data_IF_362181855615
#
_entry.id   IF_362181855615
#
_cell.length_a   1.000
_cell.length_b   1.000
_cell.length_c   1.000
_cell.angle_alpha   90.00
_cell.angle_beta   90.00
_cell.angle_gamma   90.00
#
_symmetry.space_group_name_H-M   'P 1'
#
loop_
_entity.id
_entity.type
_entity.pdbx_description
1 polymer ?
#
# COMPACT_ATOMS: atom_id res chain seq x y z
N UNK A 1 21.26 -7.04 -5.70
CA UNK A 1 20.16 -7.89 -5.14
C UNK A 1 20.10 -8.29 -4.37
N UNK A 2 18.98 -8.17 -3.76
CA UNK A 2 18.54 -8.89 -2.40
C UNK A 2 17.47 -10.56 -2.01
N UNK A 3 19.19 -11.25 -2.00
CA UNK A 3 18.25 -12.68 -1.73
C UNK A 3 17.93 -12.70 0.01
N UNK A 4 16.43 -13.24 -0.64
CA UNK A 4 15.45 -14.18 0.66
C UNK A 4 15.55 -15.20 1.22
N UNK A 5 15.52 -15.60 1.77
CA UNK A 5 15.77 -17.27 2.82
C UNK A 5 14.82 -18.41 2.04
N UNK A 6 13.45 -17.63 1.73
CA UNK A 6 12.20 -18.47 1.14
C UNK A 6 10.98 -17.15 0.89
N UNK A 7 10.49 -18.06 0.21
CA UNK A 7 9.22 -17.26 -0.16
C UNK A 7 8.39 -16.47 0.39
N UNK A 8 8.78 -16.67 2.07
CA UNK A 8 7.51 -16.31 3.26
C UNK A 8 8.53 -15.48 3.87
N UNK A 9 9.86 -14.93 3.18
CA UNK A 9 10.71 -13.49 3.63
C UNK A 9 9.86 -12.15 2.77
N UNK A 10 9.36 -13.08 1.53
CA UNK A 10 8.33 -11.52 1.27
C UNK A 10 7.47 -11.51 1.24
N UNK A 11 6.81 -11.93 2.64
CA UNK A 11 6.01 -10.99 3.66
C UNK A 11 6.83 -9.73 3.55
N UNK A 12 5.18 -8.30 4.13
CA UNK A 12 5.56 -7.17 3.64
C UNK A 12 6.55 -6.89 4.53
N UNK A 13 6.43 -7.18 6.07
CA UNK A 13 6.66 -6.38 7.34
C UNK A 13 8.20 -7.34 7.71
N UNK A 14 8.19 -8.80 6.95
CA UNK A 14 9.39 -9.72 6.84
C UNK A 14 10.44 -8.73 5.96
N UNK A 15 10.19 -8.57 5.00
CA UNK A 15 11.10 -7.77 3.99
C UNK A 15 11.16 -6.86 4.54
N UNK A 16 10.38 -6.04 4.88
CA UNK A 16 10.82 -4.24 5.13
C UNK A 16 11.29 -4.67 6.62
N UNK A 17 11.26 -5.72 7.55
CA UNK A 17 12.54 -6.09 8.62
C UNK A 17 13.85 -6.09 8.23
N UNK A 18 13.92 -7.06 7.13
CA UNK A 18 15.44 -7.19 6.35
C UNK A 18 16.11 -5.90 6.12
N UNK A 19 15.12 -5.55 5.50
CA UNK A 19 15.58 -4.15 4.94
C UNK A 19 16.08 -2.86 6.05
N UNK A 20 15.72 -2.83 6.96
CA UNK A 20 15.44 -2.22 8.05
C UNK A 20 17.10 -2.37 8.84
N UNK A 21 17.09 -3.80 9.09
CA UNK A 21 18.26 -4.70 9.76
C UNK A 21 19.99 -4.01 8.65
N UNK A 22 19.64 -3.59 7.47
CA UNK A 22 20.64 -3.22 6.79
C UNK A 22 21.12 -1.83 6.92
N UNK A 23 19.77 -1.25 7.47
CA UNK A 23 20.17 0.30 7.25
C UNK A 23 19.23 0.93 6.69
N UNK A 24 18.32 0.03 5.57
CA UNK A 24 17.11 0.51 4.87
C UNK A 24 15.89 1.32 5.65
N UNK A 25 15.73 2.02 6.03
CA UNK A 25 14.66 2.99 6.95
C UNK A 25 13.66 3.31 6.28
N UNK A 26 13.53 3.73 4.88
CA UNK A 26 12.90 4.60 3.97
C UNK A 26 12.74 3.15 3.07
N UNK A 27 11.64 3.31 2.37
CA UNK A 27 11.34 2.43 1.21
C UNK A 27 9.90 2.76 0.46
N UNK A 28 10.52 2.84 -0.83
CA UNK A 28 9.58 2.89 -2.01
C UNK A 28 8.71 1.42 -2.49
N UNK A 29 7.94 1.23 -2.32
CA UNK A 29 7.21 0.16 -3.04
C UNK A 29 6.98 0.12 -4.18
N UNK A 30 7.30 -0.43 -4.83
CA UNK A 30 6.50 0.20 -6.85
C UNK A 30 6.53 -1.47 -7.20
N UNK A 31 4.95 -1.35 -8.54
CA UNK A 31 5.50 -2.49 -8.75
C UNK A 31 3.57 -2.64 -9.60
N UNK A 32 2.96 -3.90 -9.78
CA UNK A 32 1.58 -3.71 -10.29
C UNK A 32 1.07 -3.64 -9.13
N UNK A 33 -0.71 -3.82 -9.27
CA UNK A 33 -1.79 -3.49 -8.20
C UNK A 33 -1.88 -5.02 -7.32
N UNK A 34 -1.19 -6.15 -7.59
CA UNK A 34 -0.93 -6.89 -6.50
C UNK A 34 -0.07 -6.66 -5.69
N UNK A 35 1.34 -6.19 -5.89
CA UNK A 35 2.43 -5.86 -5.68
C UNK A 35 1.93 -4.60 -4.01
N UNK A 36 1.29 -3.75 -4.35
CA UNK A 36 0.71 -2.70 -3.78
C UNK A 36 -0.50 -3.07 -2.93
N UNK A 37 -1.20 -3.68 -3.07
CA UNK A 37 -2.40 -4.42 -2.83
C UNK A 37 -1.71 -5.19 -1.40
N UNK A 38 -0.74 -6.06 -1.39
CA UNK A 38 -0.49 -7.08 0.00
C UNK A 38 0.12 -6.19 1.02
N UNK A 39 0.72 -5.01 0.70
CA UNK A 39 1.32 -4.07 1.70
C UNK A 39 0.10 -3.12 2.70
N UNK A 40 -0.55 -2.61 1.75
CA UNK A 40 -1.75 -2.33 2.08
C UNK A 40 -2.73 -3.15 3.33
N UNK A 41 -2.79 -4.39 2.37
CA UNK A 41 -3.44 -5.40 3.51
C UNK A 41 -3.02 -5.86 4.81
N UNK A 42 -1.49 -6.03 4.47
CA UNK A 42 -0.41 -6.26 5.85
C UNK A 42 -0.46 -5.14 6.66
N UNK A 43 -1.05 -3.90 6.13
CA UNK A 43 -0.80 -2.85 6.84
C UNK A 43 0.61 -2.00 7.26
N UNK A 44 1.22 -2.01 5.90
CA UNK A 44 3.06 -2.09 6.07
C UNK A 44 2.91 -0.68 5.51
N UNK A 45 2.08 -0.09 5.38
CA UNK A 45 2.09 1.20 4.50
C UNK A 45 2.75 2.14 5.65
N UNK A 46 2.97 3.24 5.59
CA UNK A 46 3.12 4.75 6.18
C UNK A 46 2.34 6.11 5.36
N UNK A 47 2.33 5.74 3.83
CA UNK A 47 2.37 6.43 3.03
C UNK A 47 1.70 5.80 1.69
N UNK A 48 0.61 6.57 1.00
CA UNK A 48 0.15 5.52 -0.06
C UNK A 48 -0.01 6.93 -1.14
N UNK A 49 0.69 6.47 -2.24
CA UNK A 49 0.66 7.75 -3.64
C UNK A 49 -0.23 6.91 -4.37
N UNK A 50 -1.41 8.01 -5.03
CA UNK A 50 -2.41 7.24 -6.00
C UNK A 50 -2.33 8.72 -7.03
N UNK A 51 -1.61 8.31 -8.44
CA UNK A 51 -2.06 9.01 -9.18
C UNK A 51 -3.51 8.99 -10.40
N UNK A 52 -4.22 9.71 -10.54
CA UNK A 52 -5.26 9.87 -11.41
C UNK A 52 -4.86 10.88 -12.23
N UNK A 53 -4.89 9.89 -13.60
CA UNK A 53 -4.76 10.74 -15.13
C UNK A 53 -6.21 10.73 -15.94
N UNK A 54 -6.47 11.83 -16.31
CA UNK A 54 -7.85 12.16 -17.26
C UNK A 54 -8.08 11.05 -17.99
N UNK A 55 -8.03 10.40 -18.17
CA UNK A 55 -8.44 9.10 -19.53
C UNK A 55 -9.56 7.81 -18.84
N UNK A 56 -9.50 7.39 -19.71
CA UNK A 56 -10.81 6.56 -20.09
C UNK A 56 -10.73 4.95 -20.51
N UNK A 57 -10.45 3.86 -19.75
CA UNK A 57 -9.94 2.90 -20.06
C UNK A 57 -10.79 1.63 -20.38
N UNK A 58 -11.92 1.50 -19.99
CA UNK A 58 -12.59 1.03 -19.96
C UNK A 58 -12.55 -0.33 -19.11
N UNK A 59 -12.69 -1.67 -18.74
CA UNK A 59 -12.63 -2.33 -17.91
C UNK A 59 -10.82 -2.94 -17.19
N UNK A 60 -10.09 -1.79 -17.81
CA UNK A 60 -8.57 -1.80 -17.28
C UNK A 60 -8.63 -2.89 -16.34
N UNK A 61 -7.22 -2.73 -16.16
CA UNK A 61 -6.66 -3.26 -14.53
C UNK A 61 -6.92 -2.78 -13.09
N UNK A 62 -7.39 -3.43 -12.50
CA UNK A 62 -7.51 -2.83 -11.03
C UNK A 62 -6.58 -2.18 -10.69
N UNK A 63 -6.57 -1.20 -9.81
CA UNK A 63 -4.44 -0.60 -9.71
C UNK A 63 -4.66 -0.89 -8.02
N UNK A 64 -5.42 -0.57 -6.95
CA UNK A 64 -5.42 -1.22 -5.83
C UNK A 64 -6.84 -2.14 -5.61
N UNK A 65 -6.62 -3.85 -4.47
CA UNK A 65 -7.39 -4.43 -4.29
C UNK A 65 -7.78 -5.04 -2.88
N UNK A 66 -8.24 -4.52 -1.87
CA UNK A 66 -8.24 -5.06 -0.62
C UNK A 66 -9.39 -5.42 -0.17
N UNK A 67 -9.81 -6.10 0.86
CA UNK A 67 -11.32 -6.52 1.58
C UNK A 67 -11.81 -5.71 1.58
N UNK A 68 -11.84 -4.28 2.18
CA UNK A 68 -12.25 -3.36 2.46
C UNK A 68 -13.56 -3.43 3.61
N UNK A 69 -14.02 -2.34 4.23
CA UNK A 69 -15.53 -2.63 4.70
C UNK A 69 -16.34 -2.91 3.74
N UNK A 70 -17.75 -3.36 4.57
CA UNK A 70 -18.87 -3.68 3.83
C UNK A 70 -19.42 -2.40 3.46
N UNK A 71 -19.31 -1.79 4.30
CA UNK A 71 -20.09 -0.50 4.38
C UNK A 71 -18.91 0.94 3.90
N UNK A 72 -19.52 2.20 3.16
CA UNK A 72 -18.74 3.24 2.80
C UNK A 72 -18.22 4.16 3.78
N UNK A 73 -19.16 4.03 5.22
CA UNK A 73 -19.25 5.49 6.37
C UNK A 73 -17.88 3.76 7.32
N UNK A 74 -17.45 3.11 6.48
CA UNK A 74 -16.27 2.22 7.58
C UNK A 74 -15.43 2.79 6.54
N UNK A 75 -14.98 3.24 5.91
CA UNK A 75 -14.04 3.20 5.07
C UNK A 75 -12.83 3.99 5.65
N UNK A 76 -11.62 3.37 5.00
CA UNK A 76 -10.52 4.22 5.22
C UNK A 76 -10.35 5.26 4.93
N UNK A 77 -10.35 6.57 5.68
CA UNK A 77 -10.32 7.88 5.88
C UNK A 77 -9.02 8.38 6.34
N UNK A 78 -7.83 8.34 6.11
CA UNK A 78 -6.66 8.83 6.23
C UNK A 78 -6.80 10.60 5.93
N UNK A 79 -5.90 11.23 6.66
CA UNK A 79 -5.20 12.87 6.10
C UNK A 79 -5.03 12.31 4.64
N UNK A 80 -5.52 13.48 3.59
CA UNK A 80 -5.05 13.23 2.09
C UNK A 80 -4.18 14.81 1.96
N UNK A 81 -3.40 14.72 1.12
CA UNK A 81 -2.72 15.82 0.85
C UNK A 81 -2.70 15.36 -0.82
N UNK A 82 -3.25 16.79 -1.32
CA UNK A 82 -3.65 16.41 -3.28
C UNK A 82 -2.24 17.50 -3.65
N UNK A 83 -2.41 17.21 -4.81
CA UNK A 83 -0.92 17.71 -6.00
C UNK A 83 -1.39 18.02 -6.99
N UNK A 84 -1.32 18.49 -7.96
CA UNK A 84 -1.30 18.72 -9.59
C UNK A 84 0.35 18.45 -9.82
N UNK A 85 -0.15 17.07 -11.36
CA UNK A 85 1.38 16.53 -11.59
C UNK A 85 0.74 16.80 -12.91
N UNK A 86 0.91 18.16 -13.78
CA UNK A 86 0.59 18.71 -15.29
C UNK A 86 -1.27 18.07 -15.49
N UNK A 87 -1.54 17.54 -16.13
CA UNK A 87 -2.80 16.74 -16.20
C UNK A 87 -3.51 15.76 -14.93
N UNK A 88 -2.36 15.48 -14.46
CA UNK A 88 -2.53 14.50 -13.58
C UNK A 88 -2.70 14.71 -11.62
N UNK A 89 -3.30 14.23 -11.22
CA UNK A 89 -3.58 14.60 -9.65
C UNK A 89 -3.38 13.42 -9.06
N UNK A 90 -2.48 13.86 -7.80
CA UNK A 90 -1.65 12.89 -7.22
C UNK A 90 -2.46 13.11 -5.83
N UNK A 91 -2.94 12.14 -5.50
CA UNK A 91 -3.46 11.58 -4.00
C UNK A 91 -2.65 11.19 -3.15
N UNK A 92 -2.11 11.93 -2.10
CA UNK A 92 -1.55 11.19 -0.69
C UNK A 92 -2.01 10.45 0.21
N UNK A 93 -2.50 9.56 1.01
CA UNK A 93 -2.84 9.43 2.08
C UNK A 93 -1.90 9.02 2.85
N UNK A 94 -1.85 9.67 4.62
CA UNK A 94 -1.38 9.48 5.54
C UNK A 94 -1.71 8.11 6.52
N UNK A 95 -1.23 6.44 5.81
CA UNK A 95 -1.67 5.61 6.57
C UNK A 95 -0.62 5.63 8.03
N UNK A 96 0.10 6.20 8.59
CA UNK A 96 1.10 5.97 9.28
C UNK A 96 0.70 5.70 10.89
N UNK A 97 -0.81 6.05 10.91
CA UNK A 97 -1.74 6.14 11.94
C UNK A 97 -3.08 5.02 12.02
N UNK A 98 -2.83 4.29 11.18
CA UNK A 98 -3.41 2.79 10.40
C UNK A 98 -2.81 1.74 10.36
N UNK A 99 -1.53 1.72 11.26
CA UNK A 99 -0.58 0.19 11.52
C UNK A 99 -1.30 -0.76 12.20
N UNK A 100 -2.43 -0.11 13.12
CA UNK A 100 -2.57 -0.73 14.12
C UNK A 100 -4.11 -1.53 14.21
N UNK A 101 -4.57 -1.39 13.11
CA UNK A 101 -5.90 -2.47 12.86
C UNK A 101 -5.53 -3.68 12.53
N UNK A 102 -4.46 -3.82 11.44
CA UNK A 102 -4.13 -5.35 10.66
C UNK A 102 -3.49 -6.31 11.50
N UNK A 103 -3.18 -6.06 13.01
CA UNK A 103 -2.49 -6.94 13.76
C UNK A 103 -3.61 -8.12 14.83
N UNK A 104 -5.11 -7.78 14.68
CA UNK A 104 -6.30 -8.21 14.99
C UNK A 104 -6.90 -9.37 14.32
N UNK A 105 -6.84 -9.35 13.29
CA UNK A 105 -7.16 -10.19 12.33
C UNK A 105 -6.36 -11.83 12.63
N UNK A 106 -6.91 -12.95 13.35
CA UNK A 106 -6.93 -14.32 12.74
C UNK A 106 -7.48 -14.62 11.72
N UNK A 107 -6.87 -14.98 10.51
CA UNK A 107 -7.44 -15.56 9.78
C UNK A 107 -8.07 -17.00 9.74
N UNK A 108 -8.93 -17.37 9.40
CA UNK A 108 -9.52 -18.99 9.64
C UNK A 108 -9.00 -19.76 9.26
#
# INVERSE_FOLDING_TARGET
MLVLPDVRAFAPHRLLGELARRGLGRVLVEGGGVTVSRFLHAGALDRLYVTVAPLVVGDGVPGIRFPGPDVLRDALRPPVRRTVLGEDTLFEFDLSGHRAAAAGGSAP
#
